data_IF_192426114961
#
_entry.id   IF_192426114961
#
_cell.length_a   1.000
_cell.length_b   1.000
_cell.length_c   1.000
_cell.angle_alpha   90.00
_cell.angle_beta   90.00
_cell.angle_gamma   90.00
#
_symmetry.space_group_name_H-M   'P 1'
#
loop_
_entity.id
_entity.type
_entity.pdbx_description
1 polymer ?
#
# COMPACT_ATOMS: atom_id res chain seq x y z
N UNK A 1 -36.64 -1.30 -40.95
CA UNK A 1 -35.76 -2.31 -40.14
C UNK A 1 -34.85 -1.85 -38.85
N UNK A 2 -35.22 -1.34 -37.96
CA UNK A 2 -34.50 -0.48 -37.08
C UNK A 2 -33.55 -1.62 -36.18
N UNK A 3 -32.35 -1.20 -35.86
CA UNK A 3 -30.97 -1.28 -34.61
C UNK A 3 -31.91 -1.98 -33.78
N UNK A 4 -30.96 -3.15 -33.14
CA UNK A 4 -30.37 -2.94 -32.11
C UNK A 4 -29.25 -4.10 -31.98
N UNK A 5 -27.77 -2.97 -32.02
CA UNK A 5 -26.50 -3.80 -31.62
C UNK A 5 -26.29 -3.69 -30.19
N UNK A 6 -26.09 -5.01 -29.86
CA UNK A 6 -26.09 -5.38 -28.16
C UNK A 6 -24.33 -5.59 -28.00
N UNK A 7 -23.66 -4.45 -27.85
CA UNK A 7 -22.64 -4.40 -26.95
C UNK A 7 -22.42 -4.80 -26.11
N UNK A 8 -22.43 -5.90 -25.42
CA UNK A 8 -21.64 -6.20 -23.97
C UNK A 8 -20.97 -5.89 -23.26
N UNK A 9 -21.31 -4.37 -23.17
CA UNK A 9 -20.59 -3.79 -22.03
C UNK A 9 -20.35 -4.22 -20.32
N UNK A 10 -19.39 -4.86 -20.42
CA UNK A 10 -18.38 -5.56 -19.28
C UNK A 10 -18.54 -4.26 -18.43
N UNK A 11 -19.41 -4.38 -17.88
CA UNK A 11 -19.02 -3.05 -16.35
C UNK A 11 -18.16 -4.21 -15.58
N UNK A 12 -16.54 -3.82 -15.65
CA UNK A 12 -15.79 -4.39 -14.56
C UNK A 12 -15.76 -3.36 -13.94
N UNK A 13 -16.60 -3.02 -13.00
CA UNK A 13 -16.62 -2.48 -11.56
C UNK A 13 -15.23 -2.41 -10.81
N UNK A 14 -14.38 -1.76 -11.33
CA UNK A 14 -13.16 -1.39 -10.17
C UNK A 14 -13.56 -0.85 -8.79
N UNK A 15 -13.98 -1.61 -8.23
CA UNK A 15 -14.25 -1.50 -7.16
C UNK A 15 -12.75 -0.52 -6.32
N UNK A 16 -12.75 0.52 -6.04
CA UNK A 16 -11.75 1.10 -5.40
C UNK A 16 -12.32 1.03 -3.98
N UNK A 17 -11.57 0.40 -2.89
CA UNK A 17 -11.91 0.78 -1.72
C UNK A 17 -10.93 1.87 -1.35
N UNK A 18 -11.25 2.55 -0.53
CA UNK A 18 -10.93 3.95 0.24
C UNK A 18 -10.83 3.01 1.99
N UNK A 19 -9.81 3.18 2.61
CA UNK A 19 -9.72 3.29 4.14
C UNK A 19 -10.76 4.41 4.98
N UNK A 20 -12.05 3.32 5.28
CA UNK A 20 -12.67 4.61 6.39
C UNK A 20 -12.07 5.10 7.54
N UNK A 21 -11.16 5.72 7.57
CA UNK A 21 -10.29 6.62 8.96
C UNK A 21 -10.52 7.77 8.78
N UNK A 22 -10.87 8.20 10.50
CA UNK A 22 -10.91 9.69 10.59
C UNK A 22 -10.06 10.62 9.66
N UNK A 23 -10.61 11.81 9.46
CA UNK A 23 -9.35 12.76 8.98
C UNK A 23 -8.27 12.55 9.22
N UNK A 24 -8.11 13.24 10.62
CA UNK A 24 -7.22 13.16 11.56
C UNK A 24 -5.58 12.34 11.83
N UNK A 25 -6.33 10.95 11.23
CA UNK A 25 -5.50 10.15 11.33
C UNK A 25 -4.95 9.81 9.98
N UNK A 26 -5.54 10.60 8.81
CA UNK A 26 -5.18 10.10 7.62
C UNK A 26 -3.90 10.53 7.64
N UNK A 27 -2.82 10.23 6.53
CA UNK A 27 -1.22 10.90 6.34
C UNK A 27 -1.99 12.27 5.22
N UNK A 28 -1.25 13.03 5.50
CA UNK A 28 -1.49 13.91 4.49
C UNK A 28 0.18 14.40 3.61
N UNK A 29 0.10 14.62 2.74
CA UNK A 29 0.86 14.81 1.50
C UNK A 29 1.97 16.23 2.97
N UNK A 30 3.52 15.92 2.81
CA UNK A 30 4.45 16.78 3.78
C UNK A 30 3.82 16.82 4.92
N UNK A 31 3.35 15.78 5.40
CA UNK A 31 3.54 15.50 6.66
C UNK A 31 4.85 15.47 7.23
N UNK A 32 5.55 16.12 8.13
CA UNK A 32 7.17 15.69 8.51
C UNK A 32 7.35 14.44 10.02
N UNK A 33 7.88 14.11 9.87
CA UNK A 33 8.35 13.40 10.96
C UNK A 33 9.68 12.93 11.54
N UNK A 34 10.04 13.00 12.73
CA UNK A 34 11.42 13.16 13.49
C UNK A 34 12.10 12.08 13.13
N UNK A 35 11.51 10.38 12.93
CA UNK A 35 12.25 9.40 12.50
C UNK A 35 11.87 8.40 12.03
N UNK A 36 12.12 7.26 10.58
CA UNK A 36 11.41 6.63 10.30
C UNK A 36 10.30 5.49 10.56
N UNK A 37 10.94 5.36 12.22
CA UNK A 37 10.01 4.04 13.03
C UNK A 37 8.62 4.90 13.38
N UNK A 38 8.47 6.62 13.65
CA UNK A 38 7.42 7.34 14.11
C UNK A 38 6.35 7.34 12.69
N UNK A 39 7.11 7.53 11.79
CA UNK A 39 6.46 7.47 10.17
C UNK A 39 5.66 6.17 10.03
N UNK A 40 6.62 4.86 9.79
CA UNK A 40 6.01 3.75 10.39
C UNK A 40 4.69 3.30 11.36
N UNK A 41 4.75 4.00 12.24
CA UNK A 41 3.83 3.21 13.15
C UNK A 41 2.87 4.00 13.00
N UNK A 42 2.79 5.94 12.56
CA UNK A 42 1.54 6.45 12.39
C UNK A 42 0.94 5.65 11.10
N UNK A 43 1.57 5.47 9.71
CA UNK A 43 0.60 4.30 8.96
C UNK A 43 0.24 3.24 9.32
N UNK A 44 1.29 2.36 10.19
CA UNK A 44 0.88 1.30 10.84
C UNK A 44 -0.74 1.25 11.29
N UNK A 45 -0.96 2.51 12.54
CA UNK A 45 -1.93 2.60 12.74
C UNK A 45 -3.22 3.18 11.70
N UNK A 46 -3.03 3.76 10.86
CA UNK A 46 -3.75 4.01 9.69
C UNK A 46 -4.18 2.77 8.91
N UNK A 47 -3.52 2.06 8.67
CA UNK A 47 -3.78 0.65 7.94
C UNK A 47 -4.43 0.14 9.21
N UNK A 48 -4.16 -0.31 10.15
CA UNK A 48 -5.20 -1.21 11.34
C UNK A 48 -6.48 -0.62 11.23
N UNK A 49 -6.77 0.75 11.32
CA UNK A 49 -7.83 1.79 11.07
C UNK A 49 -8.73 1.12 10.10
N UNK A 50 -8.30 1.31 9.04
CA UNK A 50 -8.28 1.10 7.26
C UNK A 50 -8.61 -0.52 7.22
N UNK A 51 -8.17 -1.65 8.25
CA UNK A 51 -8.56 -2.86 7.97
C UNK A 51 -7.78 -3.52 6.80
N UNK A 52 -6.21 -3.03 7.06
CA UNK A 52 -5.30 -3.21 5.76
C UNK A 52 -3.76 -3.62 6.58
N UNK A 53 -2.92 -4.53 6.32
CA UNK A 53 -1.98 -4.51 6.32
C UNK A 53 -0.61 -3.92 5.68
N UNK A 54 0.16 -2.93 6.44
CA UNK A 54 1.47 -2.54 5.66
C UNK A 54 2.54 -3.62 5.64
N UNK A 55 3.47 -3.55 4.69
CA UNK A 55 4.70 -3.99 4.64
C UNK A 55 5.57 -2.85 3.98
N UNK A 56 7.64 -2.89 4.17
CA UNK A 56 8.30 -2.24 3.91
C UNK A 56 8.28 -2.66 2.40
N UNK A 57 8.72 -1.89 1.23
CA UNK A 57 8.52 -2.54 -0.06
C UNK A 57 10.15 -2.08 -0.56
N UNK A 58 10.58 -0.89 -0.41
CA UNK A 58 12.04 -0.47 -0.62
C UNK A 58 12.33 0.64 0.65
N UNK A 59 14.06 0.59 0.48
CA UNK A 59 14.92 1.76 0.97
C UNK A 59 15.60 2.26 0.77
N UNK A 60 15.90 3.03 0.52
CA UNK A 60 17.01 3.96 -0.46
C UNK A 60 17.93 4.85 0.35
N UNK A 61 18.91 4.03 0.25
CA UNK A 61 20.08 4.50 1.44
C UNK A 61 21.18 5.62 0.24
N UNK A 62 21.44 6.44 0.81
CA UNK A 62 22.51 7.32 0.14
C UNK A 62 23.88 6.63 0.42
N UNK A 63 24.98 6.34 -0.50
CA UNK A 63 26.17 5.24 -0.46
C UNK A 63 27.46 6.35 0.39
N UNK A 64 26.89 7.98 0.60
CA UNK A 64 27.63 8.94 1.21
C UNK A 64 28.01 8.63 2.41
N UNK A 65 26.61 9.46 3.10
CA UNK A 65 25.94 8.77 4.33
C UNK A 65 25.59 7.94 5.13
N UNK A 66 25.63 6.60 4.29
CA UNK A 66 24.96 5.82 4.76
C UNK A 66 23.66 5.65 5.53
N UNK A 67 23.23 6.80 4.75
CA UNK A 67 21.92 7.49 5.83
C UNK A 67 20.34 6.88 4.54
N UNK A 68 19.26 6.28 5.20
CA UNK A 68 18.36 6.37 4.69
C UNK A 68 17.76 7.99 4.52
N UNK A 69 17.22 7.81 2.94
CA UNK A 69 16.94 9.02 2.22
C UNK A 69 15.35 9.20 1.54
N UNK A 70 15.24 7.82 1.28
CA UNK A 70 13.61 7.41 0.87
C UNK A 70 13.12 5.90 1.50
N UNK A 71 12.12 6.06 1.64
CA UNK A 71 11.34 4.32 2.31
C UNK A 71 10.05 4.68 1.99
N UNK A 72 9.34 3.05 1.40
CA UNK A 72 8.36 3.16 0.50
C UNK A 72 7.40 1.93 1.69
N UNK A 73 6.53 2.25 2.15
CA UNK A 73 5.57 1.18 2.74
C UNK A 73 4.03 0.97 1.72
N UNK A 74 3.69 -0.37 1.90
CA UNK A 74 2.79 -0.68 0.11
C UNK A 74 1.92 -1.80 1.16
N UNK A 75 0.62 -2.15 0.77
CA UNK A 75 -0.27 -2.30 1.03
C UNK A 75 0.65 -4.21 0.95
N UNK A 76 0.23 -5.05 1.93
CA UNK A 76 0.43 -6.28 1.71
C UNK A 76 0.12 -7.27 0.97
N UNK A 77 -1.24 -6.82 -0.01
CA UNK A 77 -1.55 -7.13 -1.32
C UNK A 77 -1.07 -6.67 -2.34
N UNK A 78 -0.16 -5.48 -2.48
CA UNK A 78 0.62 -4.66 -3.32
C UNK A 78 1.19 -6.36 -4.06
N UNK A 79 1.53 -5.86 -5.06
CA UNK A 79 2.62 -6.70 -6.49
C UNK A 79 1.66 -7.67 -6.92
N UNK A 80 2.08 -8.62 -8.06
CA UNK A 80 2.16 -9.64 -8.37
C UNK A 80 2.51 -10.79 -8.01
N UNK A 81 1.45 -12.22 -8.20
CA UNK A 81 1.81 -12.87 -7.34
C UNK A 81 2.86 -14.11 -7.79
N UNK A 82 4.16 -14.21 -7.14
CA UNK A 82 5.12 -14.98 -7.90
C UNK A 82 4.34 -16.45 -8.35
N UNK A 83 4.70 -16.96 -9.43
CA UNK A 83 3.94 -18.32 -9.58
C UNK A 83 3.97 -19.33 -8.58
N UNK A 84 3.51 -20.05 -7.92
CA UNK A 84 3.32 -21.18 -7.41
C UNK A 84 4.22 -22.20 -8.42
N UNK A 85 5.78 -22.32 -7.66
CA UNK A 85 6.58 -23.39 -8.44
C UNK A 85 6.72 -24.48 -7.51
N UNK A 86 5.62 -25.54 -7.77
CA UNK A 86 5.47 -26.69 -7.03
C UNK A 86 6.86 -27.69 -7.18
N UNK A 87 7.97 -26.86 -6.09
CA UNK A 87 9.57 -28.10 -5.67
C UNK A 87 9.05 -29.06 -4.52
N UNK A 88 9.37 -30.04 -4.66
CA UNK A 88 9.33 -30.74 -3.04
C UNK A 88 7.94 -30.60 -2.49
N UNK A 89 6.72 -31.12 -2.88
CA UNK A 89 5.78 -31.34 -2.02
C UNK A 89 5.19 -30.42 -1.06
N UNK A 90 5.82 -29.36 -0.79
CA UNK A 90 5.69 -28.33 0.23
C UNK A 90 5.09 -27.21 -0.48
N UNK A 91 3.30 -27.09 -0.29
CA UNK A 91 2.77 -25.84 -1.29
C UNK A 91 3.55 -24.71 -0.34
N UNK A 92 4.40 -24.34 -0.46
CA UNK A 92 4.69 -22.43 -0.62
C UNK A 92 3.80 -21.82 -1.41
N UNK A 93 2.58 -22.07 -0.89
CA UNK A 93 1.34 -20.73 -1.65
C UNK A 93 1.68 -19.35 -1.34
N UNK A 94 2.73 -18.81 -2.43
CA UNK A 94 3.00 -17.62 -2.33
C UNK A 94 1.80 -17.36 -2.40
N UNK A 95 2.02 -15.14 -0.91
CA UNK A 95 0.65 -14.72 -1.07
C UNK A 95 0.42 -14.58 -2.24
N UNK A 96 -1.41 -14.83 -2.78
CA UNK A 96 -2.08 -13.97 -3.72
C UNK A 96 -1.83 -12.21 -3.88
N UNK A 97 -0.72 -11.46 -4.39
CA UNK A 97 -0.53 -10.44 -4.32
C UNK A 97 -1.74 -9.84 -5.60
N UNK A 98 -2.16 -9.17 -5.27
CA UNK A 98 -3.94 -8.16 -6.16
C UNK A 98 -3.52 -7.51 -6.73
N UNK A 99 -2.09 -6.60 -6.91
CA UNK A 99 -1.75 -5.82 -7.36
C UNK A 99 -2.41 -4.40 -6.53
N UNK A 100 -2.72 -4.58 -5.44
CA UNK A 100 -2.92 -3.07 -5.15
C UNK A 100 -2.10 -1.85 -4.85
N UNK A 101 -2.56 -0.85 -5.08
CA UNK A 101 -1.61 0.55 -5.56
C UNK A 101 -1.38 1.53 -4.11
N UNK A 102 -1.97 0.85 -3.14
CA UNK A 102 -1.89 1.99 -1.86
C UNK A 102 -0.44 2.13 -1.33
N UNK A 103 -0.04 2.92 -1.24
CA UNK A 103 1.28 3.40 -1.07
C UNK A 103 1.79 4.65 -0.11
N UNK A 104 2.42 4.31 0.79
CA UNK A 104 3.05 6.06 1.15
C UNK A 104 4.90 5.88 1.11
N UNK A 105 5.24 6.93 0.32
CA UNK A 105 6.72 6.94 0.63
C UNK A 105 6.75 8.44 1.80
N UNK A 106 8.00 8.27 2.08
CA UNK A 106 8.57 8.92 2.76
C UNK A 106 9.77 9.29 2.57
N UNK A 107 10.54 10.72 2.38
CA UNK A 107 11.71 11.14 1.97
C UNK A 107 12.57 12.19 3.05
N UNK A 108 13.63 11.56 3.25
CA UNK A 108 14.49 12.60 4.54
C UNK A 108 14.98 13.94 3.31
N UNK A 109 14.01 14.91 4.27
CA UNK A 109 14.54 16.26 4.14
C UNK A 109 16.12 16.57 4.45
N UNK A 110 16.62 17.99 3.68
CA UNK A 110 18.16 18.08 4.54
C UNK A 110 17.76 18.76 6.04
N UNK A 111 16.68 18.88 6.64
CA UNK A 111 17.24 19.50 7.60
C UNK A 111 17.18 18.05 8.66
N UNK A 112 17.20 16.67 8.01
CA UNK A 112 17.21 15.32 8.79
C UNK A 112 15.63 15.01 9.14
N UNK A 113 15.01 15.46 9.13
CA UNK A 113 13.52 15.24 9.22
C UNK A 113 12.94 14.34 8.23
N UNK A 114 11.79 13.23 8.04
CA UNK A 114 11.32 12.66 7.24
C UNK A 114 9.49 13.16 6.96
N UNK A 115 9.67 13.76 5.74
CA UNK A 115 8.83 14.10 4.86
C UNK A 115 7.52 13.20 4.15
N UNK A 116 6.44 12.99 4.36
CA UNK A 116 5.47 12.17 3.07
C UNK A 116 5.82 13.21 1.80
N UNK A 117 5.90 12.28 0.97
CA UNK A 117 6.32 12.87 -0.71
C UNK A 117 5.07 12.38 -1.44
N UNK A 118 4.75 10.68 -1.31
CA UNK A 118 3.88 10.60 -1.46
C UNK A 118 2.70 10.04 -1.08
N UNK A 119 1.41 9.96 -1.44
CA UNK A 119 0.60 8.84 -0.34
C UNK A 119 -0.35 8.90 -1.04
N UNK A 120 -1.32 7.38 -1.48
CA UNK A 120 -2.64 6.25 -1.79
C UNK A 120 -3.22 6.03 -1.31
N UNK A 121 -4.42 6.50 -1.22
CA UNK A 121 -5.18 5.38 -0.23
C UNK A 121 -6.29 4.86 -0.65
N UNK A 122 -6.22 4.74 -2.13
CA UNK A 122 -6.78 3.47 -3.20
C UNK A 122 -6.60 2.32 -2.78
N UNK A 123 -7.05 1.37 -2.61
CA UNK A 123 -7.38 -0.14 -2.83
C UNK A 123 -7.91 -0.59 -3.93
N UNK A 124 -7.38 -1.88 -4.30
CA UNK A 124 -8.19 -2.54 -5.50
C UNK A 124 -9.04 -3.84 -4.74
N UNK A 125 -9.12 -4.09 -3.79
CA UNK A 125 -9.40 -4.93 -2.79
C UNK A 125 -10.17 -4.62 -1.71
N UNK A 126 -11.20 -5.62 -1.36
CA UNK A 126 -11.87 -5.12 -0.04
C UNK A 126 -10.76 -4.97 1.06
N UNK A 127 -10.74 -4.33 1.97
CA UNK A 127 -10.10 -3.73 3.25
C UNK A 127 -11.00 -4.56 3.82
N UNK A 128 -9.72 -5.90 4.72
CA UNK A 128 -10.60 -6.70 5.47
C UNK A 128 -10.38 -6.21 7.02
N UNK A 129 -11.30 -5.66 7.65
CA UNK A 129 -11.69 -5.47 9.24
C UNK A 129 -11.09 -6.80 9.62
N UNK A 130 -10.09 -6.91 10.43
CA UNK A 130 -9.96 -8.23 11.24
C UNK A 130 -11.03 -8.29 11.51
N UNK A 131 -12.01 -9.31 11.40
CA UNK A 131 -13.01 -9.99 12.19
C UNK A 131 -11.72 -10.74 12.82
N UNK A 132 -12.05 -10.26 14.81
CA UNK A 132 -11.44 -11.11 15.40
C UNK A 132 -12.00 -12.95 15.32
N UNK A 133 -11.26 -13.43 14.37
CA UNK A 133 -11.53 -15.29 14.95
C UNK A 133 -11.45 -15.23 16.24
#
# INVERSE_FOLDING_TARGET
MNAQNVVGQSNCEDSLYVPEVALDRKPHKRQEFDTLDDAYEFYNKYAKEGGFSIRINSSTICKESNDIIRKEYVCFKEGQARQCQVVNRKRRCGIIRGGCSAKLVVVKSEFGKYMVCIFVEEHNHALSSPQRC
#
